data_IF_277799522319
#
_entry.id   IF_277799522319
#
_cell.length_a   1.000
_cell.length_b   1.000
_cell.length_c   1.000
_cell.angle_alpha   90.00
_cell.angle_beta   90.00
_cell.angle_gamma   90.00
#
_symmetry.space_group_name_H-M   'P 1'
#
loop_
_entity.id
_entity.type
_entity.pdbx_description
1 polymer ?
#
# COMPACT_ATOMS: atom_id res chain seq x y z
N UNK A 1 -9.31 15.60 6.10
CA UNK A 1 -9.59 14.08 6.47
C UNK A 1 -10.63 13.38 5.28
N UNK A 2 -11.57 13.96 4.63
CA UNK A 2 -12.35 13.65 3.30
C UNK A 2 -11.59 12.95 2.31
N UNK A 3 -10.58 13.88 2.15
CA UNK A 3 -9.52 12.97 1.07
C UNK A 3 -9.31 11.84 1.37
N UNK A 4 -8.90 11.45 2.92
CA UNK A 4 -8.54 9.79 3.02
C UNK A 4 -10.01 9.11 2.87
N UNK A 5 -11.06 9.00 2.98
CA UNK A 5 -12.16 8.21 3.07
C UNK A 5 -12.43 8.51 1.12
N UNK A 6 -12.17 9.12 0.53
CA UNK A 6 -12.21 9.52 -0.44
C UNK A 6 -11.34 8.61 -1.71
N UNK A 7 -10.13 8.39 -0.55
CA UNK A 7 -9.06 7.74 -1.24
C UNK A 7 -9.23 6.15 -0.94
N UNK A 8 -9.82 5.99 0.04
CA UNK A 8 -10.47 4.53 0.72
C UNK A 8 -11.89 4.28 -0.39
N UNK A 9 -12.75 4.82 -0.85
CA UNK A 9 -14.06 4.42 -1.65
C UNK A 9 -13.44 4.49 -3.30
N UNK A 10 -12.38 5.02 -3.36
CA UNK A 10 -11.65 4.67 -4.76
C UNK A 10 -11.26 3.90 -4.79
N UNK A 11 -10.21 3.55 -4.07
CA UNK A 11 -9.20 2.00 -3.66
C UNK A 11 -9.93 0.96 -3.52
N UNK A 12 -10.62 1.11 -2.36
CA UNK A 12 -11.10 -0.19 -1.81
C UNK A 12 -12.98 0.07 -1.44
N UNK A 13 -13.57 0.25 -2.30
CA UNK A 13 -15.35 0.44 -2.41
C UNK A 13 -15.32 -0.62 -1.34
N UNK A 14 -16.44 0.01 0.04
CA UNK A 14 -16.90 -1.04 0.96
C UNK A 14 -15.80 -1.43 2.44
N UNK A 15 -14.54 -0.40 2.06
CA UNK A 15 -13.57 -0.85 3.26
C UNK A 15 -14.31 -1.18 4.72
N UNK A 16 -15.39 0.13 4.89
CA UNK A 16 -15.83 -0.31 5.86
C UNK A 16 -16.38 -1.35 6.79
N UNK A 17 -17.07 -2.72 5.74
CA UNK A 17 -17.62 -3.64 6.49
C UNK A 17 -16.63 -4.58 6.17
N UNK A 18 -15.31 -4.70 5.92
CA UNK A 18 -14.09 -5.45 6.00
C UNK A 18 -13.74 -5.57 7.18
N UNK A 19 -13.46 -6.96 7.44
CA UNK A 19 -12.99 -7.11 8.66
C UNK A 19 -11.70 -7.42 8.76
N UNK A 20 -10.87 -7.32 7.12
CA UNK A 20 -9.41 -7.55 7.42
C UNK A 20 -8.78 -5.62 6.98
N UNK A 21 -7.59 -5.56 7.55
CA UNK A 21 -7.36 -4.04 7.09
C UNK A 21 -6.06 -4.37 5.91
N UNK A 22 -6.45 -5.12 4.94
CA UNK A 22 -5.94 -5.61 3.90
C UNK A 22 -5.85 -4.34 2.72
N UNK A 23 -6.99 -3.47 2.96
CA UNK A 23 -7.02 -2.08 1.93
C UNK A 23 -6.48 -1.10 2.41
N UNK A 24 -5.43 -1.11 3.77
CA UNK A 24 -4.71 -0.39 4.80
C UNK A 24 -3.36 -0.48 3.81
N UNK A 25 -2.82 -2.10 3.71
CA UNK A 25 -1.69 -1.94 3.11
C UNK A 25 -1.47 -1.85 1.40
N UNK A 26 -2.75 -2.33 1.15
CA UNK A 26 -2.46 -1.52 -0.38
C UNK A 26 -2.38 0.32 -0.34
N UNK A 27 -3.24 0.52 0.43
CA UNK A 27 -2.52 2.65 0.61
C UNK A 27 -1.56 2.57 0.69
N UNK A 28 -0.71 1.64 1.75
CA UNK A 28 0.39 2.21 2.16
C UNK A 28 1.48 1.68 1.02
N UNK A 29 1.31 0.73 0.40
CA UNK A 29 2.31 0.28 -0.73
C UNK A 29 2.09 1.39 -1.89
N UNK A 30 0.93 1.74 -2.33
CA UNK A 30 0.64 2.92 -3.14
C UNK A 30 1.72 4.08 -3.05
N UNK A 31 1.18 4.60 -1.25
CA UNK A 31 2.09 5.65 -1.13
C UNK A 31 3.40 5.60 -1.04
N UNK A 32 4.23 4.55 -0.93
CA UNK A 32 5.47 4.31 -0.55
C UNK A 32 6.20 3.92 -1.93
N UNK A 33 5.48 3.21 -2.86
CA UNK A 33 6.29 2.04 -3.83
C UNK A 33 5.93 3.04 -4.89
N UNK A 34 4.64 3.45 -5.08
CA UNK A 34 4.27 4.49 -6.61
C UNK A 34 4.10 6.10 -6.51
N UNK A 35 4.28 6.33 -5.04
CA UNK A 35 4.14 7.45 -5.13
C UNK A 35 5.34 8.48 -4.06
N UNK A 36 6.03 7.65 -3.85
CA UNK A 36 7.27 8.17 -3.08
C UNK A 36 7.67 8.25 -1.57
N UNK A 37 6.81 8.12 -0.82
CA UNK A 37 6.69 8.11 0.71
C UNK A 37 8.33 7.54 1.10
N UNK A 38 8.62 8.80 1.72
CA UNK A 38 9.42 8.41 2.94
C UNK A 38 9.56 7.39 4.18
N UNK A 39 8.30 7.06 4.03
CA UNK A 39 8.29 6.38 5.67
C UNK A 39 8.30 5.25 5.56
N UNK A 40 8.12 4.34 6.72
CA UNK A 40 8.46 3.12 6.72
C UNK A 40 6.70 2.51 6.55
N UNK A 41 6.26 0.97 6.22
CA UNK A 41 4.96 0.83 6.34
C UNK A 41 4.44 0.60 7.47
N UNK A 42 4.70 0.38 8.64
CA UNK A 42 4.08 0.05 10.17
C UNK A 42 4.23 2.02 9.96
N UNK A 43 4.61 3.43 9.83
CA UNK A 43 4.35 3.91 10.49
C UNK A 43 3.51 4.79 9.24
N UNK A 44 3.20 4.53 7.72
CA UNK A 44 2.38 4.51 7.25
C UNK A 44 0.63 4.01 7.41
N UNK A 45 0.61 3.05 7.97
CA UNK A 45 -0.27 2.15 8.22
C UNK A 45 -0.88 2.54 9.92
N UNK A 46 0.01 2.70 10.67
CA UNK A 46 -0.40 3.29 12.17
C UNK A 46 -1.14 4.35 11.87
N UNK A 47 -0.71 5.44 10.69
CA UNK A 47 -1.46 6.77 10.52
C UNK A 47 -2.45 6.65 9.16
N UNK A 48 -2.71 6.17 8.60
CA UNK A 48 -3.83 5.51 8.28
C UNK A 48 -4.77 5.44 9.11
N UNK A 49 -4.69 3.97 9.91
CA UNK A 49 -5.08 3.56 11.31
C UNK A 49 -5.96 4.83 11.77
N UNK A 50 -5.14 5.87 12.20
CA UNK A 50 -5.93 7.08 12.98
C UNK A 50 -6.29 8.13 12.53
N UNK A 51 -6.09 7.89 10.96
CA UNK A 51 -6.64 9.36 10.67
C UNK A 51 -5.33 10.77 10.35
N UNK A 52 -4.78 10.01 10.57
CA UNK A 52 -2.98 11.06 10.91
C UNK A 52 -2.74 11.30 8.98
N UNK A 53 -3.74 11.14 8.18
CA UNK A 53 -2.84 11.62 6.64
C UNK A 53 -2.87 12.93 6.29
N UNK A 54 -2.77 13.94 7.23
CA UNK A 54 -1.98 15.28 6.78
C UNK A 54 -0.46 15.48 5.99
N UNK A 55 0.48 14.49 6.44
CA UNK A 55 1.76 14.26 5.66
C UNK A 55 1.88 13.35 4.51
N UNK A 56 0.21 13.01 3.89
CA UNK A 56 0.45 12.33 2.73
C UNK A 56 -0.53 13.14 2.16
N UNK A 57 -0.99 14.38 2.24
CA UNK A 57 -2.00 14.45 1.53
C UNK A 57 -1.82 15.26 -0.25
N UNK A 58 -1.07 14.86 -0.46
CA UNK A 58 -0.17 15.29 -1.89
C UNK A 58 -0.57 13.99 -2.03
N UNK A 59 0.24 13.14 -1.82
CA UNK A 59 -0.09 11.80 -2.67
C UNK A 59 -1.07 11.04 -2.18
N UNK A 60 -1.94 11.24 -1.27
CA UNK A 60 -3.68 10.93 -1.38
C UNK A 60 -4.78 11.25 -2.78
N UNK A 61 -4.06 12.39 -3.01
CA UNK A 61 -4.56 13.30 -3.86
C UNK A 61 -4.08 12.73 -5.36
N UNK A 62 -2.70 12.14 -5.40
CA UNK A 62 -2.91 11.63 -6.88
C UNK A 62 -2.98 10.22 -6.99
N UNK A 63 -3.28 9.37 -5.46
CA UNK A 63 -4.19 8.22 -5.88
C UNK A 63 -5.38 8.65 -6.22
N UNK A 64 -6.18 9.82 -5.38
CA UNK A 64 -7.17 9.70 -6.10
C UNK A 64 -7.97 10.07 -7.21
N UNK A 65 -6.61 11.19 -7.65
CA UNK A 65 -6.47 11.41 -9.00
C UNK A 65 -6.06 10.31 -10.72
N UNK A 66 -5.71 9.08 -9.74
CA UNK A 66 -5.48 8.21 -10.62
C UNK A 66 -6.79 6.96 -10.77
N UNK A 67 -6.70 6.92 -12.29
CA UNK A 67 -8.10 5.78 -12.79
C UNK A 67 -7.54 4.47 -12.31
N UNK A 68 -9.03 4.54 -11.37
CA UNK A 68 -9.07 3.32 -10.48
C UNK A 68 -8.58 1.83 -11.05
N UNK A 69 -8.60 1.54 -12.67
CA UNK A 69 -7.91 0.48 -13.15
C UNK A 69 -6.35 0.40 -13.33
N UNK A 70 -5.67 1.47 -13.29
CA UNK A 70 -4.77 1.75 -13.88
C UNK A 70 -3.86 0.84 -11.84
N UNK A 71 -4.81 1.95 -10.59
CA UNK A 71 -4.41 1.42 -9.66
C UNK A 71 -4.65 0.12 -9.07
N UNK A 72 -5.48 -0.59 -9.86
CA UNK A 72 -5.72 -1.99 -9.65
C UNK A 72 -4.64 -2.69 -10.49
N UNK A 73 -4.52 -2.59 -11.68
CA UNK A 73 -3.17 -3.03 -12.22
C UNK A 73 -2.05 -3.15 -11.81
N UNK A 74 -2.01 -1.72 -10.83
CA UNK A 74 -0.24 -1.82 -10.26
C UNK A 74 -0.62 -2.49 -9.15
N UNK A 75 -1.50 -2.82 -8.35
CA UNK A 75 -2.41 -3.63 -7.28
C UNK A 75 -2.03 -5.19 -7.67
N UNK A 76 -2.57 -5.87 -8.71
CA UNK A 76 -2.60 -7.23 -9.10
C UNK A 76 -1.14 -6.94 -9.77
N UNK A 77 0.14 -6.46 -9.91
CA UNK A 77 0.84 -6.67 -10.72
C UNK A 77 1.86 -6.29 -9.21
N UNK A 78 1.44 -5.59 -8.46
CA UNK A 78 2.38 -5.91 -7.30
C UNK A 78 3.55 -7.24 -6.90
N UNK A 79 3.20 -8.12 -7.05
CA UNK A 79 3.10 -9.69 -6.88
C UNK A 79 4.64 -10.01 -7.76
N UNK A 80 5.65 -9.13 -7.13
CA UNK A 80 6.92 -9.93 -7.21
C UNK A 80 7.65 -9.00 -5.94
N UNK A 81 7.55 -8.67 -5.42
CA UNK A 81 8.81 -8.03 -4.31
C UNK A 81 8.35 -8.36 -3.38
N UNK A 82 7.51 -8.60 -2.25
CA UNK A 82 7.36 -9.30 -1.00
C UNK A 82 7.53 -11.49 -1.54
N UNK A 83 7.02 -11.96 -2.41
CA UNK A 83 7.64 -12.94 -2.90
C UNK A 83 9.05 -13.12 -3.52
N UNK A 84 9.21 -12.17 -3.53
CA UNK A 84 10.90 -12.24 -3.98
C UNK A 84 11.79 -11.88 -3.08
N UNK A 85 11.25 -11.27 -1.96
CA UNK A 85 12.01 -10.98 -0.53
C UNK A 85 12.02 -12.42 0.09
N UNK A 86 10.53 -13.12 0.39
CA UNK A 86 10.51 -14.31 0.52
C UNK A 86 11.17 -15.75 -0.25
N UNK A 87 11.78 -15.46 -1.67
CA UNK A 87 12.16 -16.47 -2.22
C UNK A 87 13.81 -16.20 -1.72
N UNK A 88 14.36 -14.87 -2.09
CA UNK A 88 15.36 -14.75 -1.80
C UNK A 88 15.63 -14.94 -0.60
N UNK A 89 14.96 -14.60 0.61
CA UNK A 89 14.77 -15.29 1.99
C UNK A 89 15.39 -17.23 1.98
N UNK A 90 14.50 -17.68 1.05
CA UNK A 90 14.63 -19.02 1.25
C UNK A 90 16.07 -19.40 0.47
N UNK A 91 15.60 -18.90 -0.85
CA UNK A 91 17.09 -19.33 -1.89
C UNK A 91 18.67 -18.83 -1.38
N UNK A 92 18.71 -17.89 -0.54
CA UNK A 92 20.10 -17.05 0.30
C UNK A 92 20.72 -18.00 1.54
N UNK A 93 19.24 -18.87 2.12
CA UNK A 93 19.79 -20.08 2.96
C UNK A 93 20.02 -20.77 2.23
N UNK A 94 19.46 -21.43 1.23
CA UNK A 94 20.27 -22.79 0.68
C UNK A 94 21.64 -22.54 -0.44
N UNK A 95 22.42 -21.57 -0.31
CA UNK A 95 23.70 -21.34 -0.94
C UNK A 95 24.39 -20.92 0.36
N UNK A 96 24.30 -21.42 1.40
CA UNK A 96 25.46 -21.89 2.29
C UNK A 96 26.12 -23.27 2.63
N UNK A 97 26.63 -23.90 1.69
CA UNK A 97 26.83 -25.21 1.93
C UNK A 97 28.02 -25.25 1.42
N UNK A 98 28.89 -25.09 1.18
CA UNK A 98 30.77 -25.82 1.59
C UNK A 98 31.11 -24.66 2.20
#
# INVERSE_FOLDING_TARGET
MELYFSVLDHVAKGWESRPDDYYLTEISFLLREVFGSKLTDETVINSLRTCRTAKFEKELGKILNTPKEALQWILDHRMREDRRKACEKRYKKSIKRD
#
